data_IF_516498391600
#
_entry.id   IF_516498391600
#
_cell.length_a   1.000
_cell.length_b   1.000
_cell.length_c   1.000
_cell.angle_alpha   90.00
_cell.angle_beta   90.00
_cell.angle_gamma   90.00
#
_symmetry.space_group_name_H-M   'P 1'
#
loop_
_entity.id
_entity.type
_entity.pdbx_description
1 polymer ?
#
# COMPACT_ATOMS: atom_id res chain seq x y z
N UNK A 1 2.31 14.10 3.25
CA UNK A 1 2.20 12.46 3.69
C UNK A 1 2.99 12.51 5.01
N UNK A 2 2.41 11.68 6.28
CA UNK A 2 2.71 11.95 7.23
C UNK A 2 3.38 10.41 8.01
N UNK A 3 4.89 10.36 7.59
CA UNK A 3 5.26 9.21 7.90
C UNK A 3 6.23 9.07 9.26
N UNK A 4 6.84 8.07 9.83
CA UNK A 4 7.28 7.72 11.50
C UNK A 4 8.17 9.25 11.68
N UNK A 5 9.20 9.74 10.74
CA UNK A 5 9.82 10.96 10.70
C UNK A 5 9.29 12.15 10.96
N UNK A 6 8.58 12.35 10.07
CA UNK A 6 7.67 13.91 10.37
C UNK A 6 6.44 13.68 11.04
N UNK A 7 5.97 12.94 11.72
CA UNK A 7 5.20 12.46 12.65
C UNK A 7 5.42 12.53 14.30
N UNK A 8 6.67 12.31 14.57
CA UNK A 8 7.74 12.07 15.11
C UNK A 8 7.99 13.98 15.48
N UNK A 9 8.28 14.32 14.66
CA UNK A 9 8.54 15.77 14.74
C UNK A 9 7.68 16.68 14.61
N UNK A 10 6.65 16.24 14.15
CA UNK A 10 5.23 17.05 14.18
C UNK A 10 4.79 17.24 15.79
N UNK A 11 5.06 16.21 16.35
CA UNK A 11 4.64 15.58 18.18
C UNK A 11 5.20 16.39 18.91
N UNK A 12 6.67 16.70 18.56
CA UNK A 12 8.00 17.48 19.74
C UNK A 12 7.79 18.80 19.39
N UNK A 13 7.19 19.56 18.07
CA UNK A 13 7.00 20.95 17.52
C UNK A 13 6.01 21.26 18.43
N UNK A 14 4.47 20.52 18.50
CA UNK A 14 3.69 20.60 19.30
C UNK A 14 3.68 20.98 20.69
N UNK A 15 4.97 20.07 21.06
CA UNK A 15 5.34 20.24 22.49
C UNK A 15 6.23 20.88 23.05
N UNK A 16 7.03 22.02 21.71
CA UNK A 16 8.00 22.68 22.19
C UNK A 16 8.98 22.15 22.24
N UNK A 17 9.65 20.69 22.42
CA UNK A 17 10.74 20.31 22.69
C UNK A 17 11.58 19.94 21.89
N UNK A 18 12.87 19.67 21.88
CA UNK A 18 13.71 18.86 21.18
C UNK A 18 13.55 17.42 21.84
N UNK A 19 14.25 16.80 20.56
CA UNK A 19 14.13 14.75 20.32
C UNK A 19 15.10 15.05 21.46
N UNK A 20 14.65 14.06 22.59
CA UNK A 20 14.78 13.35 24.12
C UNK A 20 15.60 11.86 23.16
N UNK A 21 16.11 11.03 24.32
CA UNK A 21 16.05 9.85 24.01
C UNK A 21 15.38 8.49 23.47
N UNK A 22 13.81 9.15 23.93
CA UNK A 22 12.96 8.15 23.45
C UNK A 22 12.66 8.60 22.52
N UNK A 23 12.58 9.46 21.59
CA UNK A 23 12.83 10.05 20.03
C UNK A 23 13.59 9.11 19.31
N UNK A 24 15.07 9.16 20.33
CA UNK A 24 16.07 8.57 19.47
C UNK A 24 15.58 7.22 19.21
N UNK A 25 15.62 6.73 20.02
CA UNK A 25 15.33 5.19 20.78
C UNK A 25 13.84 4.55 19.14
N UNK A 26 12.85 5.48 19.23
CA UNK A 26 11.78 4.86 18.41
C UNK A 26 12.34 5.32 16.97
N UNK A 27 13.04 6.53 16.40
CA UNK A 27 14.16 6.47 15.20
C UNK A 27 15.06 5.29 14.83
N UNK A 28 15.56 4.75 16.38
CA UNK A 28 16.44 3.78 15.89
C UNK A 28 15.09 2.36 15.60
N UNK A 29 14.60 2.32 16.12
CA UNK A 29 13.28 0.55 15.71
C UNK A 29 12.83 1.31 14.58
N UNK A 30 12.50 2.17 13.99
CA UNK A 30 11.61 2.85 12.92
C UNK A 30 12.88 2.35 11.83
N UNK A 31 14.28 2.69 11.79
CA UNK A 31 15.40 2.40 11.15
C UNK A 31 15.76 0.90 10.63
N UNK A 32 15.94 0.11 11.98
CA UNK A 32 15.95 -1.24 12.53
C UNK A 32 15.23 -1.85 11.55
N UNK A 33 13.83 -1.51 11.28
CA UNK A 33 12.92 -2.32 10.16
C UNK A 33 12.92 -2.07 8.94
N UNK A 34 13.86 -1.06 8.26
CA UNK A 34 13.84 -0.90 6.93
C UNK A 34 14.37 -1.83 6.12
N UNK A 35 15.44 -2.50 6.55
CA UNK A 35 15.71 -3.27 5.32
C UNK A 35 14.20 -4.32 4.91
N UNK A 36 13.72 -4.23 6.09
CA UNK A 36 12.03 -6.00 5.91
C UNK A 36 10.89 -5.12 4.83
N UNK A 37 11.17 -3.67 5.07
CA UNK A 37 10.03 -2.75 4.43
C UNK A 37 10.71 -2.79 2.98
N UNK A 38 12.12 -2.58 2.72
CA UNK A 38 12.45 -2.30 1.29
C UNK A 38 12.62 -3.71 0.94
N UNK A 39 12.73 -4.64 1.09
CA UNK A 39 12.33 -5.79 0.99
C UNK A 39 11.54 -6.48 0.60
N UNK A 40 10.17 -6.17 1.17
CA UNK A 40 8.61 -6.34 0.51
C UNK A 40 8.40 -5.38 -0.81
N UNK A 41 9.00 -4.36 -0.69
CA UNK A 41 8.34 -3.21 -1.50
C UNK A 41 9.29 -3.70 -2.66
N UNK A 42 10.82 -4.32 -2.58
CA UNK A 42 11.17 -4.71 -3.90
C UNK A 42 10.30 -5.48 -4.71
N UNK A 43 10.16 -6.61 -3.56
CA UNK A 43 9.32 -7.85 -3.88
C UNK A 43 8.20 -7.76 -4.93
N UNK A 44 7.11 -6.53 -3.89
CA UNK A 44 5.64 -5.90 -4.62
C UNK A 44 5.84 -5.61 -5.70
N UNK A 45 7.03 -4.81 -6.03
CA UNK A 45 7.18 -3.79 -7.56
C UNK A 45 7.92 -5.11 -8.06
N UNK A 46 8.80 -5.83 -8.35
CA UNK A 46 8.97 -6.59 -9.16
C UNK A 46 7.61 -7.61 -9.88
N UNK A 47 6.71 -8.38 -8.69
CA UNK A 47 5.79 -8.96 -8.72
C UNK A 47 4.41 -8.41 -9.43
N UNK A 48 4.43 -7.16 -9.23
CA UNK A 48 3.07 -5.70 -9.24
C UNK A 48 2.08 -6.97 -10.23
N UNK A 49 2.41 -6.71 -11.59
CA UNK A 49 1.19 -7.69 -12.47
C UNK A 49 0.73 -9.03 -12.31
N UNK A 50 1.63 -9.76 -11.63
CA UNK A 50 1.39 -10.88 -11.03
C UNK A 50 0.17 -10.82 -9.92
N UNK A 51 0.82 -9.91 -8.76
CA UNK A 51 -0.25 -9.73 -7.68
C UNK A 51 -1.79 -9.39 -8.33
N UNK A 52 -1.44 -8.40 -8.90
CA UNK A 52 -3.04 -7.82 -9.68
C UNK A 52 -4.09 -8.45 -10.66
N UNK A 53 -3.04 -9.55 -11.26
CA UNK A 53 -3.81 -10.51 -12.46
C UNK A 53 -4.13 -12.00 -11.24
N UNK A 54 -3.95 -12.53 -9.59
CA UNK A 54 -4.03 -13.64 -8.82
C UNK A 54 -5.21 -12.82 -8.01
N UNK A 55 -4.95 -11.39 -8.09
CA UNK A 55 -6.29 -10.90 -6.76
C UNK A 55 -7.48 -10.62 -7.60
N UNK A 56 -7.41 -9.84 -8.71
CA UNK A 56 -8.81 -10.07 -9.69
C UNK A 56 -8.79 -11.42 -9.93
N UNK A 57 -8.60 -12.80 -10.63
CA UNK A 57 -8.84 -13.77 -10.65
C UNK A 57 -9.80 -14.47 -9.38
N UNK A 58 -9.33 -14.05 -7.80
CA UNK A 58 -9.65 -14.44 -7.02
C UNK A 58 -11.15 -14.04 -6.45
N UNK A 59 -11.08 -12.69 -6.79
CA UNK A 59 -11.91 -11.41 -6.98
C UNK A 59 -13.51 -12.25 -7.97
N UNK A 60 -12.84 -12.34 -8.96
CA UNK A 60 -14.28 -13.08 -10.33
C UNK A 60 -14.76 -14.51 -9.37
N UNK A 61 -14.09 -15.44 -8.96
CA UNK A 61 -14.23 -16.68 -8.17
C UNK A 61 -14.64 -16.64 -7.28
N UNK A 62 -14.85 -15.43 -6.44
CA UNK A 62 -15.62 -15.09 -5.29
C UNK A 62 -17.09 -14.25 -5.77
N UNK A 63 -16.67 -13.47 -6.28
CA UNK A 63 -18.16 -12.69 -6.95
C UNK A 63 -18.19 -13.00 -8.86
N UNK A 64 -18.54 -13.70 -9.12
CA UNK A 64 -18.75 -14.09 -10.66
C UNK A 64 -20.21 -13.10 -11.48
N UNK A 65 -20.90 -12.56 -10.66
CA UNK A 65 -21.86 -11.75 -10.62
C UNK A 65 -21.32 -9.88 -11.38
N UNK A 66 -19.86 -9.95 -11.37
CA UNK A 66 -19.11 -8.87 -11.69
C UNK A 66 -18.73 -8.50 -13.02
N UNK A 67 -18.69 -9.98 -13.84
CA UNK A 67 -18.16 -10.53 -14.97
C UNK A 67 -20.06 -10.89 -15.98
N UNK A 68 -20.92 -10.89 -15.44
CA UNK A 68 -22.19 -11.12 -15.84
C UNK A 68 -22.53 -9.68 -16.64
N UNK A 69 -23.27 -9.83 -17.90
CA UNK A 69 -24.23 -8.67 -18.61
C UNK A 69 -25.26 -8.10 -17.33
N UNK A 70 -24.61 -6.70 -17.10
CA UNK A 70 -24.97 -5.51 -15.92
C UNK A 70 -24.00 -5.77 -14.67
N UNK A 71 -23.38 -6.12 -14.79
CA UNK A 71 -21.99 -6.57 -13.97
C UNK A 71 -21.31 -5.17 -14.17
N UNK A 72 -20.38 -4.32 -13.27
CA UNK A 72 -19.73 -3.78 -13.02
C UNK A 72 -18.29 -4.12 -14.44
N UNK A 73 -17.80 -4.96 -13.94
CA UNK A 73 -16.65 -5.60 -14.77
C UNK A 73 -17.02 -6.16 -16.13
N UNK A 74 -18.36 -6.50 -16.54
CA UNK A 74 -18.27 -6.98 -17.76
C UNK A 74 -17.79 -6.83 -18.88
N UNK A 75 -17.48 -5.50 -18.72
CA UNK A 75 -17.36 -5.14 -20.43
C UNK A 75 -15.97 -5.11 -20.19
N UNK A 76 -14.92 -4.92 -21.46
CA UNK A 76 -13.67 -5.19 -21.61
C UNK A 76 -13.07 -3.14 -20.72
N UNK A 77 -13.63 -2.38 -21.36
CA UNK A 77 -13.26 -1.18 -20.58
C UNK A 77 -13.24 -0.91 -19.39
N UNK A 78 -14.89 -1.65 -18.68
CA UNK A 78 -14.54 -1.55 -17.20
C UNK A 78 -13.92 -2.31 -16.24
N UNK A 79 -13.62 -3.48 -16.94
CA UNK A 79 -12.70 -4.43 -16.85
C UNK A 79 -11.26 -3.96 -16.40
N UNK A 80 -10.67 -2.92 -17.59
CA UNK A 80 -9.20 -2.93 -17.36
C UNK A 80 -9.56 -1.03 -16.64
N UNK A 81 -10.35 -0.76 -16.07
CA UNK A 81 -10.42 0.47 -14.92
C UNK A 81 -10.19 -0.53 -13.79
N UNK A 82 -10.78 -1.30 -13.82
CA UNK A 82 -10.93 -2.23 -12.39
C UNK A 82 -9.81 -2.47 -11.98
N UNK A 83 -8.69 -3.22 -12.95
CA UNK A 83 -7.81 -3.67 -13.01
C UNK A 83 -6.19 -2.34 -12.74
N UNK A 84 -7.15 -1.61 -12.89
CA UNK A 84 -5.95 -0.36 -13.08
C UNK A 84 -6.09 0.36 -11.72
N UNK A 85 -7.63 0.28 -10.55
CA UNK A 85 -7.78 0.58 -9.56
C UNK A 85 -6.81 -0.46 -8.92
N UNK A 86 -6.88 -1.70 -8.87
CA UNK A 86 -6.19 -3.09 -8.42
C UNK A 86 -4.63 -2.16 -8.63
N UNK A 87 -3.87 -2.14 -9.42
CA UNK A 87 -2.62 -1.51 -9.33
C UNK A 87 -2.40 -0.23 -8.96
N UNK A 88 -3.38 0.94 -8.28
CA UNK A 88 -3.47 1.88 -7.63
C UNK A 88 -2.96 1.75 -5.91
N UNK A 89 -4.28 0.56 -6.04
CA UNK A 89 -4.29 0.12 -4.22
C UNK A 89 -2.88 -0.37 -3.51
N UNK A 90 -2.24 -1.10 -4.98
CA UNK A 90 -1.05 -2.14 -4.53
C UNK A 90 -0.04 -1.04 -4.73
N UNK A 91 0.21 -0.11 -5.26
CA UNK A 91 1.23 1.37 -5.49
C UNK A 91 1.47 2.13 -4.15
N UNK A 92 -0.12 1.89 -3.33
CA UNK A 92 -0.04 3.02 -2.45
C UNK A 92 0.37 2.49 -0.87
#
# INVERSE_FOLDING_TARGET
MQDAITGLIGSYDQKGRYLDRSAMDRLGAYFGEAETRLAAVTTINREAAEIVREGSQRLWLADPELLLPGGNAYTTRRLAACLRDMDYFLRY
#
